data_IF_824009832578
#
_entry.id   IF_824009832578
#
_cell.length_a   1.000
_cell.length_b   1.000
_cell.length_c   1.000
_cell.angle_alpha   90.00
_cell.angle_beta   90.00
_cell.angle_gamma   90.00
#
_symmetry.space_group_name_H-M   'P 1'
#
loop_
_entity.id
_entity.type
_entity.pdbx_description
1 polymer ?
#
# COMPACT_ATOMS: atom_id res chain seq x y z
N UNK A 1 -26.36 35.11 -3.73
CA UNK A 1 -26.72 34.60 -2.46
C UNK A 1 -26.93 33.42 -2.27
N UNK A 2 -26.73 32.30 -3.03
CA UNK A 2 -27.17 30.82 -3.17
C UNK A 2 -26.62 30.46 -2.03
N UNK A 3 -27.74 29.93 -0.71
CA UNK A 3 -27.77 29.29 0.61
C UNK A 3 -27.72 27.52 0.26
N UNK A 4 -26.81 26.78 0.49
CA UNK A 4 -26.20 25.54 -0.08
C UNK A 4 -27.46 24.87 1.28
N UNK A 5 -28.36 24.47 0.14
CA UNK A 5 -28.50 22.72 0.43
C UNK A 5 -27.62 21.78 1.06
N UNK A 6 -28.13 20.84 1.66
CA UNK A 6 -26.59 20.32 1.70
C UNK A 6 -26.83 18.46 0.71
N UNK A 7 -25.96 18.26 -0.18
CA UNK A 7 -25.85 17.50 -0.80
C UNK A 7 -26.24 15.85 0.27
N UNK A 8 -26.92 15.13 -0.23
CA UNK A 8 -27.53 14.04 -0.27
C UNK A 8 -26.43 13.02 0.24
N UNK A 9 -26.14 12.64 1.20
CA UNK A 9 -25.41 11.41 2.11
C UNK A 9 -25.51 10.22 1.07
N UNK A 10 -24.56 10.42 -0.36
CA UNK A 10 -24.27 8.97 -0.68
C UNK A 10 -23.66 7.87 0.17
N UNK A 11 -24.21 6.90 -0.02
CA UNK A 11 -24.50 5.90 1.33
C UNK A 11 -23.15 4.90 0.45
N UNK A 12 -21.79 5.33 1.28
CA UNK A 12 -20.89 4.40 0.84
C UNK A 12 -21.39 2.51 1.06
N UNK A 13 -21.52 2.47 0.14
CA UNK A 13 -21.88 0.83 -0.39
C UNK A 13 -20.55 0.10 0.16
N UNK A 14 -20.50 -0.49 1.55
CA UNK A 14 -19.16 -0.78 2.23
C UNK A 14 -19.07 -2.25 0.87
N UNK A 15 -17.72 -2.72 0.55
CA UNK A 15 -17.37 -3.52 0.34
C UNK A 15 -16.95 -4.59 1.66
N UNK A 16 -18.15 -5.82 1.02
CA UNK A 16 -18.77 -6.74 2.56
C UNK A 16 -17.57 -7.24 2.77
N UNK A 17 -16.82 -6.52 3.82
CA UNK A 17 -15.79 -7.44 4.68
C UNK A 17 -17.08 -8.48 5.84
N UNK A 18 -17.14 -9.12 5.39
CA UNK A 18 -17.95 -10.66 6.27
C UNK A 18 -17.56 -10.21 7.87
N UNK A 19 -18.46 -9.43 8.40
CA UNK A 19 -18.15 -9.58 10.21
C UNK A 19 -18.54 -10.87 9.86
N UNK A 20 -18.21 -11.56 10.95
CA UNK A 20 -18.73 -12.61 11.41
C UNK A 20 -19.13 -12.46 12.91
N UNK A 21 -19.95 -12.25 13.42
CA UNK A 21 -20.63 -12.69 14.86
C UNK A 21 -20.64 -13.79 15.10
N UNK A 22 -19.30 -13.95 15.86
CA UNK A 22 -18.92 -14.85 16.78
C UNK A 22 -19.72 -14.71 18.25
N UNK A 23 -21.19 -15.04 17.95
CA UNK A 23 -22.22 -14.94 18.77
C UNK A 23 -21.64 -16.45 19.72
N UNK A 24 -20.75 -16.50 20.16
CA UNK A 24 -20.81 -17.12 21.67
C UNK A 24 -20.19 -16.26 22.68
N UNK A 25 -21.29 -16.18 23.52
CA UNK A 25 -21.56 -14.84 24.54
C UNK A 25 -20.77 -16.09 25.53
N UNK A 26 -19.13 -15.90 25.29
CA UNK A 26 -18.71 -16.27 26.43
C UNK A 26 -19.29 -15.15 27.34
N UNK A 27 -19.69 -15.14 28.79
CA UNK A 27 -19.85 -13.96 29.51
C UNK A 27 -18.55 -13.56 29.81
N UNK A 28 -18.57 -11.90 30.61
CA UNK A 28 -17.03 -11.55 31.45
C UNK A 28 -16.91 -12.72 32.06
N UNK A 29 -16.25 -13.56 32.01
CA UNK A 29 -14.97 -14.39 33.70
C UNK A 29 -13.84 -13.82 33.40
N UNK A 30 -13.90 -12.74 34.09
CA UNK A 30 -12.46 -12.21 34.76
C UNK A 30 -11.20 -13.51 34.56
N UNK A 31 -11.29 -13.32 33.01
CA UNK A 31 -9.91 -14.56 32.86
C UNK A 31 -8.88 -13.93 34.02
N UNK A 32 -9.29 -14.95 34.89
CA UNK A 32 -7.89 -15.40 36.15
C UNK A 32 -6.34 -15.12 35.79
N UNK A 33 -5.68 -14.52 35.64
CA UNK A 33 -4.09 -14.58 35.60
C UNK A 33 -3.80 -15.70 35.94
N UNK A 34 -3.04 -16.17 35.52
CA UNK A 34 -2.36 -17.94 36.08
C UNK A 34 -0.88 -17.56 36.59
N UNK A 35 -0.05 -18.61 37.84
CA UNK A 35 1.30 -18.10 37.70
C UNK A 35 1.77 -19.11 36.73
N UNK A 36 3.36 -18.25 36.28
CA UNK A 36 3.48 -19.06 35.00
C UNK A 36 4.06 -20.34 34.95
N UNK A 37 4.29 -20.69 36.23
CA UNK A 37 4.56 -22.24 36.84
C UNK A 37 3.46 -23.02 36.32
N UNK A 38 2.21 -22.21 36.39
CA UNK A 38 1.21 -23.29 36.39
C UNK A 38 0.47 -23.50 34.84
N UNK A 39 0.65 -22.36 34.15
CA UNK A 39 0.66 -22.00 32.63
C UNK A 39 1.39 -23.08 31.96
N UNK A 40 2.68 -23.17 32.48
CA UNK A 40 3.69 -24.25 31.73
C UNK A 40 3.50 -25.55 32.19
N UNK A 41 2.71 -26.09 33.29
CA UNK A 41 2.32 -27.14 33.61
C UNK A 41 1.00 -27.65 32.78
N UNK A 42 0.18 -26.63 32.50
CA UNK A 42 -0.57 -26.99 31.65
C UNK A 42 -0.24 -27.23 29.84
N UNK A 43 0.48 -26.46 29.51
CA UNK A 43 1.24 -26.35 28.62
C UNK A 43 1.65 -27.97 28.03
N UNK A 44 2.46 -28.33 29.39
CA UNK A 44 2.97 -29.95 29.41
C UNK A 44 1.95 -30.78 28.87
N UNK A 45 0.67 -30.80 29.65
CA UNK A 45 -0.34 -31.71 29.37
C UNK A 45 -0.75 -31.43 27.57
N UNK A 46 -0.32 -30.64 27.11
CA UNK A 46 -0.86 -30.50 25.60
C UNK A 46 -0.09 -31.30 24.89
N UNK A 47 0.88 -32.07 24.93
CA UNK A 47 1.92 -32.50 24.57
C UNK A 47 1.52 -33.97 24.17
N UNK A 48 1.61 -34.81 22.87
CA UNK A 48 0.89 -36.01 22.79
C UNK A 48 -0.34 -35.69 22.25
N UNK A 49 -1.32 -34.80 22.33
CA UNK A 49 -2.87 -35.15 21.99
C UNK A 49 -2.79 -35.47 21.04
N UNK A 50 -3.47 -35.78 19.59
CA UNK A 50 -3.95 -36.68 18.52
C UNK A 50 -4.73 -35.44 17.69
N UNK A 51 -4.13 -34.64 16.77
CA UNK A 51 -5.36 -34.06 16.13
C UNK A 51 -5.53 -34.24 14.33
N UNK A 52 -6.95 -35.04 14.68
CA UNK A 52 -7.24 -35.49 13.42
C UNK A 52 -7.40 -34.75 12.15
N UNK A 53 -7.85 -33.76 12.40
CA UNK A 53 -8.19 -32.74 11.01
C UNK A 53 -7.74 -30.88 11.37
N UNK A 54 -7.29 -30.44 10.84
CA UNK A 54 -6.92 -29.09 10.35
C UNK A 54 -7.42 -27.97 11.65
N UNK A 55 -8.74 -28.82 11.72
CA UNK A 55 -9.46 -27.98 12.94
C UNK A 55 -9.62 -28.36 14.15
N UNK A 56 -8.92 -29.56 14.61
CA UNK A 56 -8.58 -29.78 15.73
C UNK A 56 -6.54 -29.55 15.99
N UNK A 57 -5.88 -29.06 15.44
CA UNK A 57 -4.73 -28.86 15.33
C UNK A 57 -5.09 -27.19 15.24
N UNK A 58 -5.80 -26.38 14.82
CA UNK A 58 -6.62 -24.72 15.09
C UNK A 58 -6.64 -25.11 16.51
N UNK A 59 -7.65 -25.54 16.74
CA UNK A 59 -8.11 -25.24 18.41
C UNK A 59 -7.23 -25.83 19.18
N UNK A 60 -5.99 -26.63 19.36
CA UNK A 60 -4.97 -27.06 20.11
C UNK A 60 -3.98 -25.85 20.46
N UNK A 61 -3.76 -25.44 19.15
CA UNK A 61 -2.77 -24.05 19.44
C UNK A 61 -3.75 -22.99 19.66
N UNK A 62 -4.77 -22.67 19.35
CA UNK A 62 -5.78 -21.43 19.76
C UNK A 62 -5.74 -21.68 21.36
N UNK A 63 -5.58 -22.93 22.09
CA UNK A 63 -5.61 -23.57 23.44
C UNK A 63 -4.65 -22.91 24.14
N UNK A 64 -3.36 -23.48 23.23
CA UNK A 64 -2.14 -22.82 23.95
C UNK A 64 -1.82 -21.50 24.00
N UNK A 65 -2.59 -20.78 22.38
CA UNK A 65 -2.61 -19.35 23.07
C UNK A 65 -3.17 -18.47 24.31
N UNK A 66 -4.47 -18.66 24.39
CA UNK A 66 -5.35 -18.63 25.67
C UNK A 66 -4.09 -18.86 26.83
N UNK A 67 -4.08 -20.33 27.22
CA UNK A 67 -2.81 -20.40 28.16
C UNK A 67 -2.03 -19.58 28.27
N UNK A 68 -0.85 -18.88 27.26
CA UNK A 68 -0.28 -18.12 27.16
C UNK A 68 -0.24 -16.67 27.79
N UNK A 69 -1.65 -16.38 27.35
CA UNK A 69 -2.27 -15.29 27.60
C UNK A 69 -2.81 -15.26 29.24
N UNK A 70 -2.98 -16.15 29.66
CA UNK A 70 -3.34 -15.98 31.27
C UNK A 70 -2.26 -15.99 32.29
N UNK A 71 -0.90 -16.46 31.41
CA UNK A 71 0.14 -16.12 31.95
C UNK A 71 1.08 -14.84 31.98
N UNK A 72 0.55 -13.74 31.48
CA UNK A 72 1.23 -12.63 30.93
C UNK A 72 0.51 -11.80 31.99
N UNK A 73 1.55 -11.41 32.86
CA UNK A 73 1.87 -10.41 33.85
C UNK A 73 1.95 -9.04 33.38
N UNK A 74 1.31 -8.20 33.07
CA UNK A 74 1.85 -6.96 32.64
C UNK A 74 2.72 -6.46 33.72
N UNK A 75 3.71 -6.14 33.59
CA UNK A 75 4.32 -4.82 33.89
C UNK A 75 3.44 -3.46 34.20
N UNK A 76 3.36 -3.47 35.08
CA UNK A 76 2.85 -2.05 35.52
C UNK A 76 3.57 -0.73 35.17
N UNK A 77 4.93 -1.13 35.33
CA UNK A 77 5.62 0.17 35.34
C UNK A 77 6.30 0.04 33.30
N UNK A 78 5.48 0.97 32.75
CA UNK A 78 5.54 1.37 31.43
C UNK A 78 6.54 2.17 31.07
N UNK A 79 7.55 2.71 31.81
CA UNK A 79 9.09 3.30 31.66
C UNK A 79 10.00 2.09 31.54
N UNK A 80 9.83 1.16 32.14
CA UNK A 80 10.79 -0.13 32.06
C UNK A 80 9.84 -1.37 31.19
N UNK A 81 8.69 -1.12 31.00
CA UNK A 81 8.28 -1.93 29.69
C UNK A 81 9.06 -2.66 28.98
N UNK A 82 9.38 -3.68 29.06
CA UNK A 82 10.43 -4.43 27.44
C UNK A 82 9.57 -4.45 26.20
N UNK A 83 9.94 -3.93 25.38
CA UNK A 83 9.60 -3.87 23.77
C UNK A 83 9.89 -5.35 23.40
N UNK A 84 8.06 -5.64 22.84
CA UNK A 84 8.07 -7.00 22.57
C UNK A 84 8.37 -7.18 21.49
N UNK A 85 9.03 -8.15 21.25
CA UNK A 85 9.83 -8.71 19.92
C UNK A 85 9.38 -9.90 19.59
N UNK A 86 9.00 -10.35 18.14
CA UNK A 86 8.32 -11.29 17.28
C UNK A 86 9.92 -12.47 17.68
N UNK A 87 8.88 -13.71 17.82
CA UNK A 87 9.72 -14.73 17.72
C UNK A 87 9.00 -15.60 16.64
N UNK A 88 7.94 -16.01 15.92
CA UNK A 88 7.43 -16.57 14.55
C UNK A 88 8.74 -16.57 13.50
N UNK A 89 9.16 -18.24 13.25
CA UNK A 89 10.23 -17.86 12.74
C UNK A 89 9.81 -18.05 11.09
N UNK A 90 8.09 -18.47 10.61
CA UNK A 90 7.35 -18.22 9.57
C UNK A 90 7.04 -17.25 8.91
N UNK A 91 7.12 -17.40 7.19
CA UNK A 91 6.00 -16.20 6.90
C UNK A 91 4.95 -15.75 7.37
N UNK A 92 4.16 -17.46 7.56
CA UNK A 92 3.01 -16.98 8.33
C UNK A 92 2.73 -18.19 9.28
N UNK A 93 2.63 -17.52 11.10
CA UNK A 93 2.68 -18.41 12.05
C UNK A 93 1.61 -19.65 11.59
N UNK A 94 2.21 -20.96 12.47
CA UNK A 94 1.00 -21.92 12.00
C UNK A 94 -0.25 -22.18 13.09
N UNK A 95 -0.17 -21.56 13.65
CA UNK A 95 -2.08 -21.46 14.18
C UNK A 95 -2.88 -20.66 12.66
N UNK A 96 -2.34 -19.93 12.45
CA UNK A 96 -3.14 -18.69 11.91
C UNK A 96 -2.51 -19.56 10.22
N UNK A 97 -1.37 -20.37 9.76
CA UNK A 97 -2.46 -21.32 8.49
C UNK A 97 -3.01 -22.47 8.45
N UNK A 98 -3.18 -22.80 9.56
CA UNK A 98 -4.84 -23.87 10.02
C UNK A 98 -6.07 -23.02 10.32
N UNK A 99 -6.20 -21.78 10.54
CA UNK A 99 -7.01 -21.12 10.86
C UNK A 99 -7.51 -20.80 9.78
N UNK A 100 -6.84 -20.28 8.34
CA UNK A 100 -6.77 -19.71 7.15
C UNK A 100 -7.38 -21.03 6.23
N UNK A 101 -6.81 -22.25 6.38
CA UNK A 101 -7.33 -23.62 6.06
C UNK A 101 -9.09 -23.60 6.59
N UNK A 102 -9.15 -24.14 7.46
CA UNK A 102 -10.76 -24.24 8.68
C UNK A 102 -11.86 -23.15 7.85
N UNK A 103 -10.80 -21.80 7.69
CA UNK A 103 -12.08 -20.54 7.06
C UNK A 103 -12.30 -20.36 5.90
N UNK A 104 -11.76 -21.70 5.47
CA UNK A 104 -11.30 -21.36 3.71
C UNK A 104 -11.27 -19.93 3.37
N UNK A 105 -9.91 -19.44 3.59
CA UNK A 105 -9.46 -17.94 3.13
C UNK A 105 -8.36 -17.94 2.63
N UNK A 106 -7.69 -19.26 2.34
CA UNK A 106 -6.40 -19.50 1.34
C UNK A 106 -6.43 -18.55 0.02
N UNK A 107 -5.66 -17.73 -0.11
CA UNK A 107 -5.53 -17.21 -1.31
C UNK A 107 -4.99 -17.80 -2.73
N UNK A 108 -5.18 -17.84 -3.88
CA UNK A 108 -4.54 -18.62 -4.85
C UNK A 108 -2.66 -18.78 -4.87
N UNK A 109 -1.75 -17.34 -4.25
CA UNK A 109 -0.60 -17.30 -4.40
C UNK A 109 -0.22 -17.97 -3.13
N UNK A 110 -1.08 -19.39 -2.35
CA UNK A 110 -0.47 -19.67 -0.90
C UNK A 110 -1.28 -21.11 -0.80
N UNK A 111 -1.60 -21.91 -2.28
CA UNK A 111 -1.91 -22.93 -2.46
C UNK A 111 -1.19 -23.74 -3.63
N UNK A 112 -0.97 -24.97 -3.89
CA UNK A 112 -0.52 -25.57 -4.51
C UNK A 112 -1.81 -25.68 -5.92
N UNK A 113 -1.32 -25.99 -7.10
CA UNK A 113 -2.17 -26.43 -8.05
C UNK A 113 -3.66 -27.00 -7.86
N UNK A 114 -3.64 -27.94 -6.59
CA UNK A 114 -5.27 -28.37 -6.44
C UNK A 114 -5.88 -27.79 -5.27
N UNK A 115 -5.22 -26.70 -4.99
CA UNK A 115 -5.69 -26.13 -4.00
C UNK A 115 -5.60 -26.11 -3.08
N UNK A 116 -4.78 -27.05 -2.47
CA UNK A 116 -4.30 -27.44 -1.36
C UNK A 116 -3.51 -26.48 -0.89
N UNK A 117 -3.06 -25.80 0.67
CA UNK A 117 -2.23 -25.41 1.00
C UNK A 117 -0.97 -25.63 0.87
N UNK A 118 -0.48 -24.47 0.72
CA UNK A 118 0.92 -24.41 0.51
C UNK A 118 2.20 -24.00 1.47
N UNK A 119 1.96 -24.75 2.70
CA UNK A 119 3.01 -24.08 4.12
C UNK A 119 3.84 -22.98 3.67
N UNK A 120 4.67 -23.52 3.12
CA UNK A 120 6.21 -22.35 2.13
C UNK A 120 5.88 -21.46 1.91
N UNK A 121 4.85 -21.30 1.20
CA UNK A 121 4.05 -20.46 0.39
C UNK A 121 3.07 -18.77 1.71
N UNK A 122 2.47 -19.60 2.21
CA UNK A 122 1.75 -18.80 3.18
C UNK A 122 2.37 -17.71 3.81
N UNK A 123 1.61 -16.61 3.78
CA UNK A 123 2.15 -15.15 3.98
C UNK A 123 0.99 -14.65 5.07
N UNK A 124 1.74 -14.47 6.25
CA UNK A 124 0.37 -13.29 7.22
C UNK A 124 -0.34 -12.10 7.32
N UNK A 125 -2.03 -12.85 6.95
CA UNK A 125 -2.53 -11.31 6.74
C UNK A 125 -2.65 -10.53 7.38
N UNK A 126 -2.92 -9.95 6.77
CA UNK A 126 -3.40 -8.53 7.57
C UNK A 126 -4.70 -8.26 7.82
N UNK A 127 -5.05 -8.32 9.28
CA UNK A 127 -6.23 -8.22 10.41
C UNK A 127 -6.32 -7.07 11.49
N UNK A 128 -7.50 -6.52 11.18
CA UNK A 128 -7.81 -5.54 11.88
C UNK A 128 -7.56 -5.36 13.70
N UNK A 129 -7.11 -4.97 14.01
CA UNK A 129 -7.31 -4.60 15.71
C UNK A 129 -8.30 -3.97 16.29
N UNK A 130 -9.14 -4.95 16.90
CA UNK A 130 -10.41 -5.10 17.54
C UNK A 130 -10.36 -4.58 19.02
N UNK A 131 -10.93 -3.89 20.01
CA UNK A 131 -10.85 -2.92 20.99
C UNK A 131 -10.78 -4.40 21.82
N UNK A 132 -11.41 -5.71 21.65
CA UNK A 132 -11.44 -7.06 22.56
C UNK A 132 -10.06 -8.17 21.90
N UNK A 133 -9.55 -7.52 20.83
CA UNK A 133 -8.74 -8.62 20.72
C UNK A 133 -7.75 -8.47 21.42
N UNK A 134 -6.77 -9.50 21.95
CA UNK A 134 -5.73 -9.76 22.64
C UNK A 134 -4.57 -9.54 22.14
N UNK A 135 -3.49 -8.08 22.88
CA UNK A 135 -2.40 -8.16 22.15
C UNK A 135 -1.30 -9.31 21.79
N UNK A 136 -0.88 -9.13 20.56
CA UNK A 136 -0.44 -10.06 19.98
C UNK A 136 0.64 -11.23 21.23
N UNK A 137 0.96 -12.34 21.09
CA UNK A 137 1.86 -12.74 21.40
C UNK A 137 2.73 -12.96 20.74
N UNK A 138 4.41 -13.15 21.20
CA UNK A 138 5.56 -13.46 20.83
C UNK A 138 5.49 -13.98 19.27
N UNK A 139 5.13 -15.00 19.00
CA UNK A 139 5.49 -16.11 18.54
C UNK A 139 4.27 -15.92 17.24
N UNK A 140 3.17 -14.57 17.65
CA UNK A 140 2.51 -14.24 16.38
C UNK A 140 3.03 -13.03 15.69
N UNK A 141 3.85 -12.80 15.99
CA UNK A 141 4.85 -11.65 15.59
C UNK A 141 6.13 -11.99 14.64
N UNK A 142 6.49 -11.48 13.37
CA UNK A 142 7.77 -11.62 12.82
C UNK A 142 8.55 -11.22 12.81
N UNK A 143 10.04 -11.33 13.40
CA UNK A 143 11.58 -10.42 13.59
C UNK A 143 11.85 -9.95 13.02
N UNK A 144 12.80 -9.30 12.56
CA UNK A 144 13.37 -7.98 11.59
C UNK A 144 13.59 -9.35 10.57
N UNK A 145 14.43 -10.13 10.46
CA UNK A 145 14.83 -10.65 9.30
C UNK A 145 13.45 -11.97 8.65
N UNK A 146 12.76 -12.22 9.17
CA UNK A 146 11.70 -13.02 9.24
C UNK A 146 10.65 -11.96 7.94
N UNK A 147 10.73 -10.67 8.58
CA UNK A 147 9.64 -9.43 7.98
C UNK A 147 10.67 -9.46 6.64
N UNK A 148 12.03 -9.60 6.68
CA UNK A 148 13.05 -9.17 5.60
C UNK A 148 12.51 -10.30 4.14
N UNK A 149 12.70 -11.31 4.95
CA UNK A 149 12.89 -12.87 3.43
C UNK A 149 11.12 -12.51 3.59
N UNK A 150 10.18 -12.25 3.89
CA UNK A 150 8.42 -12.28 3.56
C UNK A 150 8.40 -11.32 3.06
N UNK A 151 9.12 -10.20 2.77
CA UNK A 151 9.17 -9.23 1.93
C UNK A 151 9.66 -9.02 0.49
N UNK A 152 10.93 -10.12 0.50
CA UNK A 152 11.81 -10.39 -0.75
C UNK A 152 11.15 -11.67 -1.16
N UNK A 153 10.04 -12.70 -0.57
CA UNK A 153 9.08 -13.77 -0.95
C UNK A 153 8.35 -12.04 -1.81
N UNK A 154 7.26 -11.45 -1.52
CA UNK A 154 6.60 -11.01 -1.81
C UNK A 154 6.55 -9.66 -3.20
N UNK A 155 8.11 -9.58 -2.99
CA UNK A 155 8.34 -8.57 -4.08
C UNK A 155 9.19 -9.62 -5.28
N UNK A 156 9.85 -10.40 -4.57
CA UNK A 156 10.53 -10.99 -6.05
C UNK A 156 10.02 -12.09 -6.66
N UNK A 157 9.57 -12.98 -6.11
CA UNK A 157 8.16 -14.12 -6.33
C UNK A 157 7.08 -13.29 -6.85
N UNK A 158 5.94 -12.47 -6.15
CA UNK A 158 4.85 -12.15 -6.19
C UNK A 158 4.80 -11.57 -7.24
N UNK A 159 5.66 -9.95 -6.64
CA UNK A 159 5.34 -8.70 -7.51
C UNK A 159 6.11 -8.59 -9.21
N UNK A 160 6.94 -10.01 -9.00
CA UNK A 160 7.68 -9.86 -10.06
C UNK A 160 6.79 -10.44 -11.50
N UNK A 161 5.70 -11.15 -11.22
CA UNK A 161 4.19 -11.42 -12.08
C UNK A 161 3.12 -10.85 -12.50
N UNK A 162 3.36 -9.77 -12.74
CA UNK A 162 2.32 -8.75 -13.02
C UNK A 162 1.14 -9.75 -14.16
N UNK A 163 0.24 -9.82 -13.52
CA UNK A 163 -0.79 -10.56 -14.19
C UNK A 163 -1.50 -9.70 -15.57
N UNK A 164 -2.19 -10.05 -16.47
CA UNK A 164 -2.43 -9.49 -17.86
C UNK A 164 -4.28 -9.00 -17.97
N UNK A 165 -5.07 -10.00 -17.28
CA UNK A 165 -6.17 -9.57 -17.29
C UNK A 165 -6.91 -8.95 -15.79
N UNK A 166 -7.67 -7.88 -15.49
CA UNK A 166 -8.01 -6.98 -14.66
C UNK A 166 -8.42 -7.75 -13.42
N UNK A 167 -9.49 -8.97 -13.43
CA UNK A 167 -9.30 -9.27 -12.53
C UNK A 167 -8.45 -10.42 -11.66
N UNK A 168 -7.49 -10.51 -12.52
CA UNK A 168 -6.43 -11.31 -11.84
C UNK A 168 -4.97 -10.01 -11.19
N UNK A 169 -5.24 -9.44 -12.01
CA UNK A 169 -4.16 -7.93 -11.79
C UNK A 169 -4.95 -7.51 -10.40
N UNK A 170 -6.52 -7.13 -10.11
CA UNK A 170 -7.07 -7.01 -8.70
C UNK A 170 -6.60 -8.34 -7.97
N UNK A 171 -6.30 -9.23 -7.98
CA UNK A 171 -6.61 -10.53 -6.91
C UNK A 171 -5.10 -10.01 -6.30
N UNK A 172 -3.96 -9.96 -7.44
CA UNK A 172 -2.39 -9.53 -7.27
C UNK A 172 -2.04 -8.95 -6.54
N UNK A 173 -2.92 -7.82 -6.67
CA UNK A 173 -3.13 -6.47 -5.64
C UNK A 173 -3.44 -6.15 -4.48
N UNK A 174 -4.34 -6.88 -4.51
CA UNK A 174 -5.10 -7.20 -2.98
C UNK A 174 -4.03 -7.93 -2.40
N UNK A 175 -3.54 -9.44 -2.86
CA UNK A 175 -2.45 -9.79 -1.92
C UNK A 175 -1.75 -9.21 -1.23
N UNK A 176 -0.71 -8.40 -2.60
CA UNK A 176 0.71 -7.75 -2.27
C UNK A 176 -0.37 -6.54 -1.49
N UNK A 177 -1.27 -5.69 -1.43
CA UNK A 177 -1.55 -4.90 -0.26
C UNK A 177 -1.67 -5.50 1.05
N UNK A 178 -2.37 -6.25 1.01
CA UNK A 178 -3.04 -7.17 2.29
C UNK A 178 -1.45 -7.30 2.68
N UNK A 179 -0.50 -8.24 2.63
CA UNK A 179 0.15 -9.02 3.00
C UNK A 179 1.57 -7.89 3.48
N UNK A 180 1.74 -6.87 2.98
CA UNK A 180 2.42 -5.61 3.18
C UNK A 180 1.97 -4.93 4.31
N UNK A 181 0.86 -5.01 4.24
CA UNK A 181 0.02 -3.98 5.25
C UNK A 181 0.19 -4.68 6.24
N UNK A 182 0.35 -6.15 6.64
CA UNK A 182 0.64 -7.34 7.79
C UNK A 182 1.96 -6.82 8.05
N UNK A 183 2.73 -6.80 6.84
CA UNK A 183 4.20 -6.84 7.51
C UNK A 183 4.63 -4.88 8.47
N UNK A 184 3.56 -4.03 7.88
CA UNK A 184 3.78 -2.29 8.52
C UNK A 184 3.25 -2.74 9.80
N UNK A 185 2.15 -3.41 9.93
CA UNK A 185 1.72 -4.15 11.58
C UNK A 185 2.69 -4.84 12.43
N UNK A 186 3.26 -5.64 11.97
CA UNK A 186 4.70 -6.00 12.77
C UNK A 186 5.53 -5.23 13.50
N UNK A 187 6.04 -4.25 12.43
CA UNK A 187 6.93 -3.52 12.38
C UNK A 187 6.63 -2.67 13.68
N UNK A 188 5.06 -2.18 13.48
CA UNK A 188 4.38 -1.10 14.40
C UNK A 188 4.18 -1.81 16.09
N UNK A 189 3.97 -2.86 15.73
CA UNK A 189 3.20 -3.82 17.27
C UNK A 189 5.03 -4.13 18.06
N UNK A 190 6.15 -3.99 17.26
CA UNK A 190 7.21 -4.57 17.86
C UNK A 190 8.17 -3.07 17.69
N UNK A 191 7.51 -1.50 17.71
CA UNK A 191 7.92 -0.79 17.91
C UNK A 191 9.63 -0.56 16.78
N UNK A 192 9.51 -1.50 15.95
CA UNK A 192 10.60 -1.18 15.31
C UNK A 192 11.86 0.00 14.67
N UNK A 193 12.40 0.13 15.08
CA UNK A 193 13.71 1.79 14.72
C UNK A 193 14.96 1.20 14.18
N UNK A 194 15.06 0.72 13.29
CA UNK A 194 16.34 -0.06 12.75
C UNK A 194 16.19 -0.01 10.72
N UNK A 195 17.13 -0.53 10.16
CA UNK A 195 17.26 -0.41 8.96
C UNK A 195 16.35 -1.18 8.06
N UNK A 196 15.63 -2.88 8.62
CA UNK A 196 15.01 -3.43 8.03
C UNK A 196 13.47 -2.59 8.30
N UNK A 197 13.13 -2.05 9.67
CA UNK A 197 11.88 -1.01 9.08
C UNK A 197 11.61 -0.02 7.97
N UNK A 198 12.79 0.56 8.12
CA UNK A 198 13.11 1.21 6.92
C UNK A 198 12.96 0.94 5.59
N UNK A 199 13.85 0.22 5.22
CA UNK A 199 13.65 -0.74 3.33
C UNK A 199 12.60 -1.24 3.36
N UNK A 200 11.53 -2.16 4.52
CA UNK A 200 10.33 -2.20 4.23
C UNK A 200 8.97 -1.68 4.01
N UNK A 201 9.04 -0.44 4.89
CA UNK A 201 8.02 0.71 4.50
C UNK A 201 8.79 1.14 3.36
N UNK A 202 10.13 1.36 2.58
CA UNK A 202 10.39 1.79 1.62
C UNK A 202 9.60 1.09 0.28
N UNK A 203 9.65 0.26 0.29
CA UNK A 203 9.16 -1.39 -0.11
C UNK A 203 7.71 -0.93 -0.52
N UNK A 204 6.84 -0.73 0.31
CA UNK A 204 5.33 -0.79 1.14
C UNK A 204 5.23 0.90 -0.22
N UNK A 205 5.63 2.15 -0.08
CA UNK A 205 5.63 3.50 -0.61
C UNK A 205 5.47 2.99 -1.98
N UNK A 206 6.95 2.36 -2.56
CA UNK A 206 7.36 2.21 -4.23
C UNK A 206 6.26 1.72 -4.71
N UNK A 207 5.79 0.50 -3.76
CA UNK A 207 4.27 -0.24 -4.35
C UNK A 207 3.43 -0.01 -4.76
N UNK A 208 2.92 1.17 -3.61
CA UNK A 208 1.96 2.05 -3.59
C UNK A 208 1.50 3.03 -5.04
N UNK A 209 3.10 3.35 -5.04
CA UNK A 209 2.90 4.66 -5.67
C UNK A 209 3.12 3.65 -7.68
N UNK A 210 3.48 2.75 -7.48
CA UNK A 210 3.50 1.40 -8.56
C UNK A 210 2.05 1.78 -9.65
N UNK A 211 1.42 0.87 -8.11
CA UNK A 211 0.28 0.72 -8.34
C UNK A 211 -1.00 1.58 -8.48
N UNK A 212 -0.74 2.96 -8.47
CA UNK A 212 -1.97 3.82 -7.94
C UNK A 212 -2.16 4.33 -9.75
N UNK A 213 -0.44 4.09 -10.64
CA UNK A 213 -0.30 4.29 -12.30
C UNK A 213 -1.02 2.54 -12.97
N UNK A 214 -0.34 1.48 -12.34
CA UNK A 214 -0.15 0.60 -13.36
C UNK A 214 -1.87 -0.16 -13.07
N UNK A 215 -2.43 0.37 -11.58
CA UNK A 215 -4.26 -0.38 -11.57
C UNK A 215 -4.83 0.96 -11.99
N UNK A 216 -4.80 2.19 -12.51
CA UNK A 216 -5.35 3.21 -13.18
C UNK A 216 -6.58 3.08 -13.73
N UNK A 217 -6.64 2.05 -14.79
CA UNK A 217 -7.86 1.69 -15.47
C UNK A 217 -8.95 0.81 -15.23
N UNK A 218 -8.79 0.21 -13.48
CA UNK A 218 -9.27 -0.67 -13.42
C UNK A 218 -10.36 0.25 -12.76
N UNK A 219 -11.89 -0.70 -12.33
CA UNK A 219 -12.85 0.52 -11.98
C UNK A 219 -13.18 0.03 -10.41
N UNK A 220 -13.54 1.05 -9.80
CA UNK A 220 -13.77 1.10 -8.42
C UNK A 220 -13.68 -0.29 -7.30
N UNK A 221 -14.82 -1.05 -7.94
CA UNK A 221 -14.86 -2.64 -6.93
C UNK A 221 -13.50 -3.54 -7.42
N UNK A 222 -12.56 -3.35 -8.67
CA UNK A 222 -11.52 -3.80 -8.39
C UNK A 222 -10.52 -2.93 -7.71
N UNK A 223 -10.34 -2.18 -7.53
CA UNK A 223 -9.17 -1.42 -7.37
C UNK A 223 -9.70 0.03 -6.96
N UNK A 224 -9.52 0.30 -5.63
CA UNK A 224 -10.04 1.43 -4.98
C UNK A 224 -8.65 2.70 -5.02
N UNK A 225 -8.29 3.65 -5.43
CA UNK A 225 -7.46 4.33 -5.74
C UNK A 225 -7.64 5.02 -4.39
N UNK A 226 -8.29 5.50 -3.72
CA UNK A 226 -8.64 6.41 -2.66
C UNK A 226 -8.02 5.43 -1.48
N UNK A 227 -8.17 4.22 -1.37
CA UNK A 227 -7.90 3.41 -0.11
C UNK A 227 -6.59 3.32 -0.38
N UNK A 228 -5.71 3.38 -1.81
CA UNK A 228 -4.52 3.06 -2.05
C UNK A 228 -3.64 4.01 -1.61
N UNK A 229 -4.40 5.98 -1.75
CA UNK A 229 -3.66 6.94 -1.81
C UNK A 229 -3.30 7.16 0.19
N UNK A 230 -4.69 6.32 0.47
CA UNK A 230 -4.85 6.67 2.03
C UNK A 230 -3.56 5.35 2.42
N UNK A 231 -3.20 4.86 2.43
CA UNK A 231 -2.09 3.59 2.88
C UNK A 231 -0.55 4.03 2.43
N UNK A 232 -0.04 4.59 1.53
CA UNK A 232 0.21 5.21 0.83
C UNK A 232 0.79 6.31 2.08
N UNK A 233 -0.07 7.71 2.33
CA UNK A 233 0.01 8.65 3.00
C UNK A 233 0.44 8.32 4.53
N UNK A 234 -0.32 6.73 5.21
CA UNK A 234 0.10 6.55 6.40
C UNK A 234 1.42 5.97 6.22
N UNK A 235 2.25 4.84 4.62
CA UNK A 235 3.25 4.46 5.09
C UNK A 235 4.25 5.84 4.95
N UNK A 236 4.45 6.60 4.23
CA UNK A 236 4.99 8.00 4.06
C UNK A 236 4.79 9.00 5.51
N UNK A 237 4.16 8.89 6.44
CA UNK A 237 3.79 9.36 7.67
C UNK A 237 5.00 8.00 8.66
N UNK A 238 4.43 6.81 8.92
CA UNK A 238 5.06 6.18 9.33
C UNK A 238 6.99 6.36 8.70
N UNK A 239 7.42 6.23 7.86
CA UNK A 239 8.48 6.27 7.48
C UNK A 239 9.33 7.72 7.72
N UNK A 240 8.53 8.99 7.78
CA UNK A 240 9.02 10.38 8.34
C UNK A 240 9.51 9.99 9.39
N UNK A 241 8.51 9.86 10.73
CA UNK A 241 8.72 9.05 12.05
C UNK A 241 9.79 8.55 12.54
N UNK A 242 10.13 7.26 11.47
CA UNK A 242 11.63 6.41 11.38
C UNK A 242 12.83 7.18 10.94
N UNK A 243 12.74 7.87 10.00
CA UNK A 243 14.10 8.74 9.29
C UNK A 243 13.81 10.14 10.96
N UNK A 244 13.26 10.37 11.45
CA UNK A 244 13.09 11.56 12.35
C UNK A 244 13.56 10.68 13.55
N UNK A 245 13.16 9.66 14.02
CA UNK A 245 14.18 8.90 14.91
C UNK A 245 15.52 8.52 15.30
N UNK A 246 15.59 7.74 13.77
CA UNK A 246 17.12 7.19 13.38
C UNK A 246 17.96 9.01 13.34
N UNK A 247 17.42 9.52 12.76
CA UNK A 247 18.24 10.91 12.80
C UNK A 247 18.34 11.81 14.12
N UNK A 248 17.65 11.40 15.18
CA UNK A 248 17.95 11.66 16.86
C UNK A 248 19.50 11.22 17.25
N UNK A 249 19.60 9.80 16.74
CA UNK A 249 20.52 8.83 16.99
C UNK A 249 21.75 8.66 15.72
N UNK A 250 21.58 9.60 15.27
CA UNK A 250 22.54 9.78 14.08
C UNK A 250 23.00 9.31 12.80
N UNK A 251 21.90 8.75 12.71
CA UNK A 251 21.25 7.34 11.62
C UNK A 251 21.23 8.63 10.29
N UNK A 252 21.18 8.47 9.30
CA UNK A 252 21.09 8.85 7.97
C UNK A 252 20.84 7.86 6.59
N UNK A 253 19.82 8.00 5.71
CA UNK A 253 19.76 7.13 4.67
C UNK A 253 19.86 8.15 3.63
N UNK A 254 20.49 7.49 2.61
CA UNK A 254 20.61 8.77 0.89
C UNK A 254 19.50 8.49 0.10
N UNK A 255 18.47 6.96 0.82
CA UNK A 255 16.94 7.25 0.02
C UNK A 255 15.89 8.15 0.72
N UNK A 256 16.45 8.77 2.12
CA UNK A 256 15.28 10.13 2.37
C UNK A 256 15.18 11.08 1.60
N UNK A 257 15.52 11.37 0.42
CA UNK A 257 15.34 12.75 -0.30
C UNK A 257 14.35 12.32 -1.25
N UNK A 258 14.91 10.32 -1.48
CA UNK A 258 13.60 10.06 -2.63
C UNK A 258 12.48 10.39 -1.86
N UNK A 259 11.75 9.97 -0.34
CA UNK A 259 10.83 9.48 0.01
C UNK A 259 10.26 10.78 0.55
N UNK A 260 10.76 11.90 1.06
CA UNK A 260 10.42 13.44 1.29
C UNK A 260 9.69 13.81 0.09
N UNK A 261 10.63 13.69 -1.26
CA UNK A 261 9.89 14.24 -2.72
C UNK A 261 8.38 13.60 -2.48
N UNK A 262 8.20 12.33 -2.82
CA UNK A 262 7.19 11.49 -2.38
C UNK A 262 6.17 11.91 -1.65
N UNK A 263 5.95 12.54 -0.26
CA UNK A 263 5.52 13.26 0.84
C UNK A 263 4.68 14.59 -0.04
N UNK A 264 6.00 14.98 -0.72
CA UNK A 264 5.62 16.75 -1.40
C UNK A 264 4.51 16.54 -2.30
N UNK A 265 5.04 15.47 -3.24
CA UNK A 265 4.51 14.81 -4.29
C UNK A 265 2.94 14.33 -4.43
N UNK A 266 2.66 13.58 -3.57
CA UNK A 266 1.47 13.07 -3.25
C UNK A 266 0.50 14.41 -2.79
N UNK A 267 1.21 15.15 -2.30
CA UNK A 267 0.32 16.41 -1.34
C UNK A 267 0.46 18.32 -2.37
N UNK A 268 0.84 18.15 -3.43
CA UNK A 268 0.86 19.04 -4.76
C UNK A 268 -0.27 20.28 -4.37
N UNK A 269 -1.43 19.43 -3.48
CA UNK A 269 -2.55 20.66 -3.87
C UNK A 269 -2.61 21.49 -2.25
N UNK A 270 -1.68 20.78 -1.78
CA UNK A 270 -1.62 21.52 -0.06
C UNK A 270 -0.80 22.87 -0.02
N UNK A 271 -1.37 23.82 0.41
CA UNK A 271 -0.73 24.94 0.63
C UNK A 271 0.46 24.81 1.82
N UNK A 272 0.41 24.03 2.55
CA UNK A 272 1.37 23.86 3.45
C UNK A 272 2.66 22.93 3.27
N UNK A 273 2.39 22.54 1.88
CA UNK A 273 3.75 21.70 1.27
C UNK A 273 5.10 22.46 1.58
N UNK A 274 5.11 23.70 1.48
CA UNK A 274 6.42 24.87 1.65
C UNK A 274 6.59 24.84 3.03
N UNK A 275 5.87 24.81 4.16
CA UNK A 275 6.07 25.18 5.25
C UNK A 275 6.83 23.54 6.12
N UNK A 276 5.64 22.42 5.22
CA UNK A 276 6.92 21.25 5.11
C UNK A 276 8.13 21.25 5.08
N UNK A 277 8.44 21.35 4.25
CA UNK A 277 9.40 21.20 3.21
C UNK A 277 10.72 22.15 4.19
N UNK A 278 10.77 23.17 4.79
CA UNK A 278 11.48 24.22 5.31
C UNK A 278 11.70 23.41 6.78
N UNK A 279 10.89 22.51 7.07
CA UNK A 279 11.83 21.87 8.34
C UNK A 279 13.06 20.57 7.99
N UNK A 280 13.05 20.68 6.69
CA UNK A 280 13.89 19.57 6.43
C UNK A 280 15.27 20.07 6.63
N UNK A 281 16.17 19.10 6.83
CA UNK A 281 17.29 19.08 6.67
C UNK A 281 17.93 19.85 5.40
N UNK A 282 19.21 20.36 5.58
CA UNK A 282 19.67 21.34 4.62
C UNK A 282 20.02 20.26 3.03
N UNK A 283 20.49 19.45 3.51
CA UNK A 283 20.68 18.17 2.40
C UNK A 283 19.65 17.42 1.78
N UNK A 284 18.55 17.80 2.33
CA UNK A 284 17.39 16.83 2.15
C UNK A 284 16.52 18.24 1.22
N UNK A 285 16.47 18.91 1.30
CA UNK A 285 16.12 20.40 1.08
C UNK A 285 16.96 20.73 -1.01
N UNK A 286 17.86 20.83 -0.19
CA UNK A 286 18.68 20.87 -2.16
C UNK A 286 18.82 19.64 -3.00
N UNK A 287 18.44 18.10 -2.32
CA UNK A 287 18.12 16.93 -2.85
C UNK A 287 17.30 17.11 -4.22
N UNK A 288 18.19 17.00 -5.56
CA UNK A 288 17.46 16.90 -6.82
C UNK A 288 15.30 16.26 -6.84
N UNK A 289 15.41 15.57 -6.02
CA UNK A 289 14.06 15.03 -5.93
C UNK A 289 13.04 15.94 -5.20
N UNK A 290 13.56 16.48 -4.14
CA UNK A 290 12.67 17.09 -3.45
C UNK A 290 12.70 18.86 -4.20
N UNK A 291 13.93 19.37 -4.82
CA UNK A 291 13.81 20.51 -5.62
C UNK A 291 12.93 20.50 -7.20
N UNK A 292 13.09 19.11 -7.21
CA UNK A 292 11.83 19.00 -8.69
C UNK A 292 10.30 18.75 -7.89
N UNK A 293 9.84 17.75 -7.21
CA UNK A 293 8.52 18.00 -6.14
C UNK A 293 8.62 19.59 -5.92
N UNK A 294 9.26 20.22 -5.55
CA UNK A 294 8.78 21.98 -4.78
C UNK A 294 8.32 22.28 -6.12
N UNK A 295 9.19 22.73 -7.49
CA UNK A 295 9.09 22.84 -8.78
C UNK A 295 7.10 22.53 -9.63
N UNK A 296 7.30 21.36 -8.96
CA UNK A 296 6.13 20.54 -9.53
C UNK A 296 4.78 21.79 -8.96
N UNK A 297 5.47 21.66 -7.30
CA UNK A 297 3.76 22.15 -6.69
C UNK A 297 3.72 24.05 -7.43
N UNK A 298 4.71 24.43 -7.01
CA UNK A 298 4.87 25.75 -8.10
C UNK A 298 3.75 25.44 -9.74
N UNK A 299 4.33 24.27 -10.33
CA UNK A 299 3.60 24.29 -11.12
C UNK A 299 2.32 23.97 -11.16
N UNK A 300 1.69 23.41 -10.51
CA UNK A 300 0.28 22.81 -10.09
C UNK A 300 -0.56 24.31 -9.49
N UNK A 301 0.20 24.95 -8.64
CA UNK A 301 -0.25 26.08 -7.86
C UNK A 301 -0.54 27.30 -9.14
N UNK A 302 0.62 27.69 -9.94
CA UNK A 302 0.01 28.32 -11.07
C UNK A 302 -0.56 28.47 -12.05
N UNK A 303 -1.01 26.95 -12.10
CA UNK A 303 -1.72 26.15 -12.99
C UNK A 303 -1.00 26.25 -14.58
N UNK A 304 0.05 25.72 -14.42
CA UNK A 304 1.52 26.03 -15.12
C UNK A 304 1.29 24.55 -16.14
N UNK A 305 0.40 24.12 -16.64
CA UNK A 305 0.14 22.24 -17.42
C UNK A 305 1.22 22.24 -18.37
N UNK A 306 1.67 23.42 -19.35
CA UNK A 306 2.80 23.43 -20.19
C UNK A 306 4.25 22.63 -19.31
N UNK A 307 4.52 23.42 -18.18
CA UNK A 307 6.00 23.59 -17.48
C UNK A 307 5.65 22.31 -16.99
N UNK A 308 4.68 21.65 -16.20
CA UNK A 308 4.41 20.95 -15.15
C UNK A 308 4.55 19.10 -16.13
N UNK A 309 3.71 19.24 -17.32
CA UNK A 309 4.32 18.27 -18.20
C UNK A 309 5.49 18.20 -18.60
N UNK A 310 6.22 18.77 -19.05
CA UNK A 310 7.38 19.73 -19.34
C UNK A 310 8.21 18.67 -18.26
N UNK A 311 8.46 19.02 -17.12
CA UNK A 311 9.06 18.73 -15.65
C UNK A 311 8.69 17.08 -15.37
N UNK A 312 7.73 16.39 -15.72
CA UNK A 312 7.56 15.21 -15.85
C UNK A 312 8.52 14.35 -16.53
N UNK A 313 8.00 14.71 -18.02
CA UNK A 313 8.87 14.28 -19.25
C UNK A 313 10.65 13.82 -18.97
N UNK A 314 11.15 15.17 -18.52
CA UNK A 314 12.67 15.69 -19.06
C UNK A 314 13.20 15.37 -17.67
N UNK A 315 12.52 15.39 -16.41
CA UNK A 315 13.20 15.62 -15.30
C UNK A 315 13.06 14.57 -14.22
N UNK A 316 12.05 13.94 -14.04
CA UNK A 316 11.15 13.12 -12.97
C UNK A 316 11.51 11.37 -13.23
N UNK A 317 11.59 10.81 -12.33
CA UNK A 317 11.77 9.10 -12.36
C UNK A 317 10.43 8.62 -13.01
N UNK A 318 10.17 7.29 -13.47
CA UNK A 318 9.03 6.34 -13.11
C UNK A 318 7.85 6.85 -12.08
N UNK A 319 8.58 6.63 -10.96
CA UNK A 319 7.70 6.48 -9.70
C UNK A 319 7.47 7.71 -9.41
N UNK A 320 7.89 9.04 -9.51
CA UNK A 320 7.23 10.60 -9.75
C UNK A 320 6.10 11.00 -10.66
N UNK A 321 7.13 10.28 -11.54
CA UNK A 321 5.49 9.96 -12.71
C UNK A 321 4.25 9.48 -12.73
N UNK A 322 4.58 7.72 -12.12
CA UNK A 322 3.27 7.43 -11.61
C UNK A 322 2.37 8.24 -10.29
N UNK A 323 3.02 8.68 -9.02
CA UNK A 323 2.32 9.47 -8.50
C UNK A 323 1.94 10.94 -8.88
N UNK A 324 2.73 11.56 -9.86
CA UNK A 324 2.09 12.49 -10.49
C UNK A 324 0.91 12.58 -11.23
N UNK A 325 0.84 11.57 -11.60
CA UNK A 325 -0.40 11.10 -13.05
C UNK A 325 -2.00 11.16 -12.73
N UNK A 326 -2.38 11.21 -10.83
CA UNK A 326 -2.99 11.81 -10.38
C UNK A 326 -3.67 12.97 -10.04
N UNK A 327 -2.68 13.99 -11.17
CA UNK A 327 -3.19 15.29 -10.79
C UNK A 327 -3.19 16.02 -12.48
N UNK A 328 -2.85 14.70 -13.81
CA UNK A 328 -3.21 14.90 -14.87
C UNK A 328 -4.41 15.47 -15.29
N UNK A 329 -5.33 14.93 -15.05
CA UNK A 329 -6.78 15.50 -15.79
C UNK A 329 -6.54 16.72 -14.95
N UNK A 330 -6.85 16.80 -13.92
CA UNK A 330 -6.62 18.43 -13.37
C UNK A 330 -5.87 19.54 -13.78
N UNK A 331 -4.53 19.11 -14.56
CA UNK A 331 -3.78 19.98 -15.02
C UNK A 331 -4.25 20.40 -16.98
N UNK A 332 -5.34 19.12 -17.56
CA UNK A 332 -5.29 19.00 -18.85
C UNK A 332 -6.40 19.74 -18.66
N UNK A 333 -7.59 19.72 -17.45
CA UNK A 333 -9.31 20.55 -16.66
C UNK A 333 -8.06 21.90 -17.04
N UNK A 334 -7.12 22.55 -16.77
CA UNK A 334 -6.88 23.81 -16.17
C UNK A 334 -6.17 24.20 -17.64
N UNK A 335 -6.00 23.34 -18.63
CA UNK A 335 -5.52 23.76 -20.22
C UNK A 335 -6.86 23.99 -21.11
N UNK A 336 -7.78 23.09 -20.74
CA UNK A 336 -9.37 23.39 -21.45
C UNK A 336 -9.87 24.81 -20.64
N UNK A 337 -10.00 24.90 -19.79
CA UNK A 337 -10.30 26.35 -18.65
C UNK A 337 -9.87 27.50 -19.29
N UNK A 338 -8.90 27.60 -19.79
CA UNK A 338 -7.63 29.08 -19.87
C UNK A 338 -7.74 29.02 -21.75
N UNK A 339 -7.50 27.65 -22.48
CA UNK A 339 -7.88 27.32 -23.99
C UNK A 339 -9.62 28.39 -24.27
N UNK A 340 -10.72 27.94 -23.15
CA UNK A 340 -12.29 28.49 -23.41
C UNK A 340 -12.39 29.69 -23.15
N UNK A 341 -11.34 30.50 -22.19
CA UNK A 341 -11.70 31.87 -21.48
C UNK A 341 -10.80 32.24 -22.39
N UNK A 342 -9.90 32.11 -22.93
CA UNK A 342 -9.46 33.28 -23.80
C UNK A 342 -10.42 33.45 -25.45
N UNK A 343 -11.38 32.38 -25.47
CA UNK A 343 -12.75 31.96 -26.93
C UNK A 343 -13.69 33.62 -25.90
N UNK A 344 -14.07 33.53 -24.97
CA UNK A 344 -14.77 34.39 -24.32
C UNK A 344 -14.23 35.66 -24.82
N UNK A 345 -13.09 35.78 -24.53
CA UNK A 345 -12.15 37.50 -24.86
C UNK A 345 -12.30 37.91 -26.23
N UNK A 346 -12.25 36.99 -27.12
CA UNK A 346 -12.08 37.08 -28.30
C UNK A 346 -13.37 37.65 -29.18
N UNK A 347 -14.84 38.04 -28.92
CA UNK A 347 -16.13 38.55 -28.76
C UNK A 347 -16.51 38.18 -29.68
N UNK A 348 -15.95 38.47 -31.05
CA UNK A 348 -17.18 38.50 -32.24
C UNK A 348 -16.66 37.44 -33.10
N UNK A 349 -16.28 35.91 -32.48
CA UNK A 349 -15.92 34.46 -33.49
C UNK A 349 -16.77 33.77 -32.69
N UNK A 350 -17.76 33.12 -32.60
CA UNK A 350 -18.65 32.28 -31.86
C UNK A 350 -17.58 31.20 -31.48
N UNK A 351 -16.33 30.32 -31.71
CA UNK A 351 -15.78 29.51 -31.89
C UNK A 351 -14.69 29.96 -31.84
N UNK A 352 -13.46 29.13 -31.29
CA UNK A 352 -11.88 29.31 -31.49
C UNK A 352 -11.55 27.58 -31.94
N UNK A 353 -10.84 28.18 -33.13
CA UNK A 353 -9.88 26.88 -33.74
C UNK A 353 -8.63 26.99 -32.96
N UNK A 354 -7.97 25.62 -32.58
CA UNK A 354 -6.69 25.65 -32.40
C UNK A 354 -5.98 24.70 -32.94
N UNK A 355 -4.56 24.44 -33.65
CA UNK A 355 -4.00 23.57 -34.06
C UNK A 355 -4.33 22.19 -32.99
N UNK A 356 -4.40 21.19 -33.50
CA UNK A 356 -4.25 19.58 -32.69
C UNK A 356 -3.20 19.30 -32.03
N UNK A 357 -1.95 19.65 -32.82
CA UNK A 357 -0.62 19.43 -32.55
C UNK A 357 -0.05 20.29 -31.27
N UNK A 358 -0.96 21.55 -30.81
CA UNK A 358 -0.48 22.20 -29.90
C UNK A 358 -1.04 21.44 -28.36
N UNK A 359 -2.06 20.60 -28.66
CA UNK A 359 -2.83 19.86 -27.02
C UNK A 359 -1.89 18.67 -27.57
N UNK A 360 -1.32 17.89 -28.45
CA UNK A 360 -0.86 16.29 -27.95
C UNK A 360 0.72 16.73 -27.44
N UNK A 361 0.96 17.82 -28.12
CA UNK A 361 2.80 18.22 -27.40
C UNK A 361 2.29 18.25 -25.81
N UNK A 362 1.46 19.44 -25.53
CA UNK A 362 1.40 20.07 -24.80
C UNK A 362 0.67 19.31 -23.33
N UNK A 363 -0.04 17.99 -23.29
CA UNK A 363 -0.84 17.67 -22.31
C UNK A 363 -0.33 16.68 -22.21
N UNK A 364 0.69 15.82 -22.24
CA UNK A 364 1.16 14.73 -22.15
C UNK A 364 0.59 13.49 -21.97
N UNK A 365 -0.22 13.69 -23.72
CA UNK A 365 -0.68 12.58 -24.15
C UNK A 365 0.57 11.30 -24.64
N UNK A 366 -0.08 10.11 -25.06
CA UNK A 366 1.02 8.74 -25.81
C UNK A 366 0.56 9.49 -27.07
N UNK A 367 -0.32 9.31 -27.55
CA UNK A 367 -0.80 9.22 -28.96
C UNK A 367 -2.50 10.19 -29.57
N UNK A 368 -2.40 10.55 -30.32
CA UNK A 368 -3.80 10.95 -31.27
C UNK A 368 -5.34 10.75 -30.26
N UNK A 369 -5.02 9.33 -30.69
CA UNK A 369 -6.73 9.01 -30.30
C UNK A 369 -7.15 9.37 -28.77
N UNK A 370 -5.97 8.77 -27.32
CA UNK A 370 -6.13 9.91 -26.36
C UNK A 370 -6.40 11.08 -26.33
N UNK A 371 -5.57 11.87 -26.98
CA UNK A 371 -6.27 13.60 -27.08
C UNK A 371 -7.42 13.23 -27.54
N UNK A 372 -8.07 13.11 -28.75
CA UNK A 372 -8.80 13.15 -29.62
C UNK A 372 -9.99 12.58 -28.04
N UNK A 373 -10.11 11.06 -27.51
CA UNK A 373 -11.32 11.01 -26.69
C UNK A 373 -11.15 12.17 -25.89
N UNK A 374 -9.95 12.63 -25.28
CA UNK A 374 -10.17 13.67 -24.12
C UNK A 374 -10.74 14.76 -24.24
N UNK A 375 -10.46 15.44 -25.54
CA UNK A 375 -11.04 16.69 -26.42
C UNK A 375 -12.40 16.35 -26.17
N UNK A 376 -12.95 15.17 -27.24
CA UNK A 376 -14.13 14.54 -26.73
C UNK A 376 -15.15 14.82 -25.47
N UNK A 377 -14.85 15.08 -23.96
CA UNK A 377 -14.90 14.97 -23.31
C UNK A 377 -15.65 15.93 -22.98
N UNK A 378 -15.03 17.36 -23.91
CA UNK A 378 -14.96 18.86 -23.64
C UNK A 378 -15.86 19.39 -24.87
N UNK A 379 -16.96 18.48 -25.42
CA UNK A 379 -17.09 19.10 -26.78
C UNK A 379 -16.65 19.99 -27.97
N UNK A 380 -15.23 19.22 -28.23
CA UNK A 380 -14.38 19.91 -28.92
C UNK A 380 -14.36 19.37 -30.37
N UNK A 381 -14.87 19.44 -31.31
CA UNK A 381 -15.13 19.17 -32.80
C UNK A 381 -14.30 19.61 -33.34
N UNK A 382 -13.86 18.23 -34.59
CA UNK A 382 -12.74 18.53 -35.25
C UNK A 382 -13.50 19.35 -36.64
N UNK A 383 -12.73 19.67 -36.82
CA UNK A 383 -12.85 20.37 -38.52
C UNK A 383 -11.32 20.92 -39.23
N UNK A 384 -11.45 21.02 -40.35
CA UNK A 384 -10.42 21.14 -41.22
C UNK A 384 -9.98 22.26 -41.64
N UNK A 385 -8.92 23.17 -41.76
CA UNK A 385 -8.42 24.50 -42.42
C UNK A 385 -8.69 24.18 -43.92
N UNK A 386 -9.15 25.07 -44.16
CA UNK A 386 -9.80 25.22 -46.17
C UNK A 386 -8.65 25.39 -46.64
N UNK A 387 -7.47 26.26 -45.73
CA UNK A 387 -6.28 26.88 -46.93
C UNK A 387 -5.07 25.71 -46.27
N UNK A 388 -4.55 25.16 -45.36
CA UNK A 388 -3.79 24.52 -45.02
C UNK A 388 -3.86 22.98 -45.32
N UNK A 389 -5.37 22.81 -44.80
CA UNK A 389 -5.82 21.25 -44.97
C UNK A 389 -5.17 20.94 -43.50
N UNK A 390 -4.49 21.13 -42.79
CA UNK A 390 -4.65 21.29 -41.14
C UNK A 390 -5.90 21.06 -40.37
N UNK A 391 -5.48 19.95 -39.31
CA UNK A 391 -6.57 19.92 -38.39
C UNK A 391 -6.63 20.40 -37.28
N UNK A 392 -7.91 21.09 -37.17
CA UNK A 392 -8.23 22.47 -36.08
C UNK A 392 -9.41 21.79 -35.42
N UNK A 393 -9.35 22.23 -33.89
CA UNK A 393 -9.99 21.99 -32.82
C UNK A 393 -11.08 22.99 -32.80
N UNK A 394 -12.24 23.06 -32.68
CA UNK A 394 -13.23 23.74 -32.91
C UNK A 394 -13.85 23.99 -31.36
N UNK A 395 -13.53 24.78 -30.43
CA UNK A 395 -14.55 24.62 -29.37
C UNK A 395 -15.66 26.27 -29.29
N UNK A 396 -16.94 25.26 -28.78
CA UNK A 396 -17.92 26.65 -28.46
C UNK A 396 -17.70 27.52 -27.55
N UNK A 397 -18.30 28.94 -27.78
CA UNK A 397 -18.17 29.64 -26.68
C UNK A 397 -19.31 29.33 -25.34
N UNK A 398 -20.73 28.54 -25.73
CA UNK A 398 -21.90 28.93 -25.28
C UNK A 398 -21.81 28.04 -24.33
N UNK A 399 -20.73 27.14 -24.06
CA UNK A 399 -20.76 26.26 -22.57
C UNK A 399 -19.97 26.72 -21.64
N UNK A 400 -20.25 26.90 -20.49
CA UNK A 400 -19.20 27.24 -19.53
C UNK A 400 -18.60 25.74 -19.06
N UNK A 401 -17.26 25.76 -19.28
CA UNK A 401 -16.48 24.34 -19.18
C UNK A 401 -16.61 23.73 -17.96
N UNK A 402 -18.01 22.75 -17.78
CA UNK A 402 -17.65 21.15 -17.34
C UNK A 402 -17.25 20.55 -18.44
N UNK A 403 -16.74 19.40 -17.89
CA UNK A 403 -16.54 18.20 -18.64
C UNK A 403 -18.16 17.44 -18.85
N UNK A 404 -18.67 16.65 -20.17
CA UNK A 404 -19.69 16.09 -19.96
C UNK A 404 -19.57 14.77 -19.21
N UNK A 405 -18.35 14.29 -19.44
CA UNK A 405 -17.96 13.25 -18.47
C UNK A 405 -16.52 13.32 -18.02
N UNK A 406 -16.43 12.76 -17.00
CA UNK A 406 -14.89 12.71 -16.60
C UNK A 406 -13.75 11.74 -17.07
N UNK A 407 -12.63 12.24 -17.51
CA UNK A 407 -11.76 11.71 -18.61
C UNK A 407 -11.27 10.82 -17.92
N UNK A 408 -11.37 9.66 -18.79
CA UNK A 408 -10.76 8.52 -18.10
C UNK A 408 -9.34 8.54 -17.82
N UNK A 409 -8.74 8.00 -16.53
CA UNK A 409 -7.61 7.82 -16.39
C UNK A 409 -7.04 6.86 -16.96
N UNK A 410 -5.69 6.40 -17.74
CA UNK A 410 -5.00 5.91 -18.60
C UNK A 410 -3.63 5.73 -18.84
N UNK A 411 -3.13 4.56 -18.56
CA UNK A 411 -1.58 3.95 -18.49
C UNK A 411 -1.16 4.78 -19.54
N UNK A 412 0.18 5.41 -19.50
CA UNK A 412 0.76 6.25 -20.15
C UNK A 412 1.83 5.58 -20.95
N UNK A 413 2.19 5.34 -21.81
CA UNK A 413 3.33 4.33 -22.53
C UNK A 413 4.63 5.08 -22.50
N UNK A 414 5.02 6.52 -22.58
CA UNK A 414 5.88 7.76 -22.02
C UNK A 414 6.57 7.25 -20.71
N UNK A 415 5.56 6.74 -19.68
CA UNK A 415 5.70 6.66 -18.11
C UNK A 415 6.42 5.25 -17.88
N UNK A 416 5.64 4.39 -18.76
CA UNK A 416 6.27 3.15 -18.23
C UNK A 416 7.53 3.01 -19.07
N UNK A 417 8.12 3.53 -20.06
CA UNK A 417 9.63 4.20 -21.02
C UNK A 417 10.37 4.36 -20.23
N UNK A 418 10.12 5.17 -18.91
CA UNK A 418 11.24 5.66 -17.94
C UNK A 418 11.63 4.70 -16.82
N UNK A 419 11.17 3.48 -17.09
CA UNK A 419 11.24 2.64 -16.28
C UNK A 419 12.96 1.19 -16.56
N UNK A 420 13.42 2.42 -17.77
CA UNK A 420 14.60 1.92 -18.59
C UNK A 420 14.48 0.51 -18.31
N UNK A 421 13.75 -0.56 -18.66
CA UNK A 421 13.98 -2.06 -18.24
C UNK A 421 14.15 -2.43 -17.44
N UNK A 422 14.21 -2.01 -16.04
CA UNK A 422 13.79 -2.35 -14.47
C UNK A 422 13.05 -3.29 -14.53
N UNK A 423 13.26 -4.33 -13.75
CA UNK A 423 11.82 -5.00 -13.43
C UNK A 423 10.96 -4.47 -12.24
N UNK A 424 10.20 -5.07 -12.03
CA UNK A 424 8.79 -4.42 -11.09
C UNK A 424 9.75 -4.79 -9.91
N UNK A 425 10.82 -5.94 -9.22
CA UNK A 425 10.99 -5.93 -8.28
C UNK A 425 11.96 -5.21 -7.96
N UNK A 426 13.09 -4.68 -8.88
CA UNK A 426 14.27 -3.47 -8.88
C UNK A 426 13.68 -2.07 -8.85
N UNK A 427 12.19 -2.14 -9.24
CA UNK A 427 11.93 -0.75 -8.75
C UNK A 427 10.92 -0.39 -7.54
N UNK A 428 10.45 -2.06 -7.11
CA UNK A 428 10.06 -2.15 -5.56
C UNK A 428 11.36 -1.90 -4.46
N UNK A 429 12.72 -2.29 -5.22
CA UNK A 429 13.79 -2.38 -4.14
C UNK A 429 14.77 -1.67 -3.85
N UNK A 430 14.44 -0.27 -4.62
CA UNK A 430 15.42 0.50 -5.21
C UNK A 430 16.04 0.40 -5.86
N UNK A 431 16.45 -0.70 -6.60
CA UNK A 431 17.69 -1.19 -7.89
C UNK A 431 18.48 -2.26 -6.79
N UNK A 432 18.11 -2.61 -5.58
CA UNK A 432 18.85 -3.71 -4.52
C UNK A 432 18.06 -5.08 -5.00
N UNK A 433 18.87 -5.62 -5.45
CA UNK A 433 19.29 -7.36 -5.48
C UNK A 433 17.85 -7.62 -4.38
N UNK A 434 16.82 -8.69 -4.89
CA UNK A 434 15.80 -9.00 -4.31
C UNK A 434 16.17 -10.71 -3.99
N UNK A 435 17.13 -11.78 -3.02
CA UNK A 435 17.21 -13.11 -3.19
C UNK A 435 15.48 -13.38 -2.18
N UNK A 436 15.06 -14.33 -3.06
CA UNK A 436 13.80 -15.46 -2.49
C UNK A 436 14.57 -16.72 -1.91
N UNK A 437 14.19 -16.55 -0.57
CA UNK A 437 14.52 -17.56 0.12
C UNK A 437 13.34 -18.62 0.84
N UNK A 438 12.82 -19.28 0.15
CA UNK A 438 11.63 -20.39 0.61
C UNK A 438 11.85 -21.54 1.63
N UNK A 439 11.87 -21.08 2.84
CA UNK A 439 12.06 -22.26 4.09
C UNK A 439 11.21 -23.29 4.25
N UNK A 440 11.04 -24.40 4.48
CA UNK A 440 10.28 -25.23 5.13
C UNK A 440 9.67 -24.86 6.55
N UNK A 441 7.96 -24.44 6.56
CA UNK A 441 8.14 -23.72 7.89
C UNK A 441 8.01 -25.00 8.80
N UNK A 442 7.72 -24.83 10.12
CA UNK A 442 7.87 -25.10 11.69
C UNK A 442 6.37 -25.86 11.38
N UNK A 443 6.33 -26.98 11.75
CA UNK A 443 5.03 -27.81 12.38
C UNK A 443 5.52 -28.89 13.69
N UNK A 444 4.20 -28.00 14.56
CA UNK A 444 4.04 -28.87 16.04
C UNK A 444 3.74 -30.41 15.53
N UNK A 445 3.04 -30.23 14.80
CA UNK A 445 2.53 -31.72 14.14
C UNK A 445 3.32 -33.04 13.62
N UNK A 446 3.08 -34.35 14.01
CA UNK A 446 3.57 -35.38 13.59
C UNK A 446 3.11 -35.93 11.78
N UNK A 447 2.91 -37.01 11.28
CA UNK A 447 2.71 -37.42 10.07
C UNK A 447 1.02 -38.35 10.66
N UNK A 448 0.77 -38.40 12.19
CA UNK A 448 -0.34 -38.94 12.36
C UNK A 448 -1.57 -37.47 13.08
N UNK A 449 -0.88 -36.74 13.21
CA UNK A 449 -1.59 -35.37 13.56
C UNK A 449 -1.12 -35.13 15.54
N UNK A 450 -0.16 -36.20 15.69
CA UNK A 450 0.27 -35.85 17.06
C UNK A 450 1.54 -34.51 17.47
N UNK A 451 0.40 -33.75 18.02
CA UNK A 451 0.95 -32.72 19.25
C UNK A 451 2.33 -32.61 19.44
N UNK A 452 3.54 -33.06 18.90
CA UNK A 452 5.38 -33.11 19.35
C UNK A 452 6.33 -32.19 19.72
N UNK A 453 6.26 -31.36 18.90
CA UNK A 453 7.49 -30.51 18.79
C UNK A 453 7.51 -29.02 18.52
N UNK A 454 6.74 -28.14 19.59
CA UNK A 454 6.31 -26.84 19.56
C UNK A 454 7.28 -25.94 20.31
N UNK A 455 8.24 -25.31 19.19
CA UNK A 455 9.31 -24.60 20.03
C UNK A 455 8.87 -23.16 21.02
N UNK A 456 7.59 -22.75 20.44
CA UNK A 456 7.06 -21.88 21.06
C UNK A 456 7.00 -22.28 22.68
N UNK A 457 6.35 -23.48 22.44
CA UNK A 457 6.04 -24.19 24.23
C UNK A 457 7.02 -24.93 24.96
N UNK A 458 8.33 -25.26 23.72
CA UNK A 458 9.61 -25.52 24.77
C UNK A 458 10.23 -23.78 25.18
N UNK A 459 10.84 -23.02 24.49
CA UNK A 459 10.78 -21.56 25.04
C UNK A 459 10.06 -21.55 25.73
N UNK A 460 8.82 -20.85 26.02
CA UNK A 460 7.89 -20.85 27.46
C UNK A 460 8.37 -21.83 28.63
N UNK A 461 8.02 -23.28 28.50
CA UNK A 461 8.55 -23.98 29.51
C UNK A 461 9.99 -23.90 30.02
N UNK A 462 10.86 -23.74 29.02
CA UNK A 462 12.20 -23.35 29.61
C UNK A 462 12.82 -21.65 30.17
N UNK A 463 11.86 -20.99 29.89
CA UNK A 463 12.17 -20.08 30.55
C UNK A 463 11.29 -19.34 31.70
N UNK A 464 10.37 -20.50 31.98
CA UNK A 464 9.05 -20.55 33.16
C UNK A 464 8.80 -21.57 34.05
N UNK A 465 9.11 -22.45 33.61
CA UNK A 465 9.10 -24.00 33.96
C UNK A 465 10.10 -24.46 35.12
N UNK A 466 11.51 -24.05 35.35
CA UNK A 466 12.18 -23.67 36.33
C UNK A 466 11.26 -23.97 37.85
N UNK A 467 11.47 -24.96 38.38
CA UNK A 467 10.87 -24.93 40.05
C UNK A 467 11.00 -23.99 40.59
N UNK A 468 10.84 -23.00 41.15
CA UNK A 468 11.01 -22.54 42.44
C UNK A 468 10.34 -22.60 43.30
#
# INVERSE_FOLDING_TARGET
>A
PWVREPAVKEENVPKLERHIDNTKVESVTEKVLLPKGAVARQLKRMIGRVCETDYDKYQLLDERDRLMHRGRLKSTDVDNAAVMQGSCCDMCPEKERYMRVVQKRLSTYECHDDGSIAPELTVKEYSRSAADQEEPLPHELRPADVLQRTMNYLVGKIANHVPETDEELAQWYDFLWNRTRAIRKDITQQMMVNETAVTLIEQCVRLHIFASHRLCELNFNEFDQKMNTENLSKSLQSLRYLYDDLAKKGVHYSSEAEFRAYEIMLNLSDSNVFRQALTYRREILEAGSVRLAIRLFTCLQNQNYVRFFRLLKNDATYLQCCLCHRFFNRMRHQAMYAISHSVLIMGKVGFLAFYFKLIEQLLGFDDRDASLQFLGCYNVRRNNDMDTGEELMHMSKAQLIESIEEPPSKIHLWIEAKRDGYSIPEVLSGCQDVEVEIVTPLNSFDRNGTYLFDAVLDSYINENGGEQ
#
